data_IF_773078093908
#
_entry.id   IF_773078093908
#
_cell.length_a   1.000
_cell.length_b   1.000
_cell.length_c   1.000
_cell.angle_alpha   90.00
_cell.angle_beta   90.00
_cell.angle_gamma   90.00
#
_symmetry.space_group_name_H-M   'P 1'
#
loop_
_entity.id
_entity.type
_entity.pdbx_description
1 polymer ?
#
# COMPACT_ATOMS: atom_id res chain seq x y z
N UNK A 1 2.55 0.85 -8.65
CA UNK A 1 3.56 1.28 -7.37
C UNK A 1 2.86 0.84 -6.38
N UNK A 2 3.81 -0.04 -4.89
CA UNK A 2 2.74 -0.69 -4.05
C UNK A 2 2.87 0.68 -3.38
N UNK A 3 1.65 1.30 -2.58
CA UNK A 3 1.11 1.95 -1.46
C UNK A 3 1.40 0.84 -0.18
N UNK A 4 2.64 0.93 0.55
CA UNK A 4 2.46 0.35 1.97
C UNK A 4 1.54 0.36 3.04
N UNK A 5 0.22 0.32 2.51
CA UNK A 5 -0.66 0.94 3.87
C UNK A 5 -0.98 -0.30 4.57
N UNK A 6 -1.95 -0.52 5.47
CA UNK A 6 -2.76 -1.61 6.60
C UNK A 6 -3.99 -2.28 5.25
N UNK A 7 -4.59 -1.27 4.01
CA UNK A 7 -5.65 -1.67 3.71
C UNK A 7 -5.13 -2.18 2.09
N UNK A 8 -3.59 -2.11 2.02
CA UNK A 8 -3.38 -2.47 0.15
C UNK A 8 -4.16 -4.32 0.06
N UNK A 9 -4.76 -4.38 -0.94
CA UNK A 9 -5.51 -5.15 -1.66
C UNK A 9 -4.76 -5.84 -2.67
N UNK A 10 -4.79 -7.08 -3.07
CA UNK A 10 -4.61 -7.39 -4.30
C UNK A 10 -4.90 -7.14 -5.30
N UNK A 11 -4.57 -6.35 -6.47
CA UNK A 11 -5.28 -6.14 -8.04
C UNK A 11 -6.29 -7.31 -8.43
N UNK A 12 -5.70 -8.76 -8.16
CA UNK A 12 -6.86 -9.70 -9.00
C UNK A 12 -7.55 -9.99 -8.14
N UNK A 13 -7.55 -10.71 -6.47
CA UNK A 13 -8.53 -11.25 -5.85
C UNK A 13 -9.57 -9.97 -5.10
N UNK A 14 -8.83 -8.70 -5.24
CA UNK A 14 -9.51 -7.98 -4.49
C UNK A 14 -9.35 -7.95 -2.56
N UNK A 15 -8.84 -9.25 -2.17
CA UNK A 15 -8.58 -9.35 -0.63
C UNK A 15 -7.35 -8.46 -0.10
N UNK A 16 -7.44 -7.96 0.96
CA UNK A 16 -6.13 -7.72 1.82
C UNK A 16 -4.98 -8.35 2.10
N UNK A 17 -4.26 -7.48 2.07
CA UNK A 17 -2.50 -8.20 1.92
C UNK A 17 -2.50 -8.25 4.10
N UNK A 18 -2.61 -10.01 4.31
CA UNK A 18 -2.20 -10.42 5.86
C UNK A 18 -1.08 -11.19 5.41
N UNK A 19 -0.36 -10.45 6.79
CA UNK A 19 0.89 -11.18 7.33
C UNK A 19 0.92 -12.24 8.72
N UNK A 20 0.01 -12.32 9.25
CA UNK A 20 -0.54 -13.39 9.75
C UNK A 20 -0.77 -14.51 9.26
N UNK A 21 -1.46 -14.64 8.18
CA UNK A 21 -1.03 -15.83 7.22
C UNK A 21 -0.49 -15.92 5.93
N UNK A 22 0.56 -16.80 5.72
CA UNK A 22 1.40 -17.05 4.65
C UNK A 22 0.51 -16.78 3.35
N UNK A 23 -1.02 -16.99 3.33
CA UNK A 23 -1.97 -17.20 2.40
C UNK A 23 -2.22 -15.59 1.75
N UNK A 24 -1.88 -14.40 2.25
CA UNK A 24 -2.19 -12.84 1.56
C UNK A 24 -1.29 -12.62 1.83
N UNK A 25 0.08 -13.03 1.96
CA UNK A 25 1.12 -12.46 1.91
C UNK A 25 1.53 -11.64 0.89
N UNK A 26 1.83 -9.95 0.52
CA UNK A 26 2.10 -9.67 -0.90
C UNK A 26 3.41 -10.21 -1.26
N UNK A 27 3.20 -10.20 -2.49
CA UNK A 27 4.98 -10.64 -3.55
C UNK A 27 5.04 -9.50 -4.70
N UNK A 28 6.00 -9.77 -4.99
CA UNK A 28 6.89 -8.82 -6.04
C UNK A 28 6.81 -9.43 -7.09
N UNK A 29 6.75 -8.91 -8.49
CA UNK A 29 7.45 -9.52 -9.73
C UNK A 29 8.25 -8.39 -10.53
N UNK A 30 9.16 -8.98 -11.33
CA UNK A 30 10.33 -8.29 -11.66
C UNK A 30 9.69 -6.84 -11.97
N UNK A 31 8.48 -6.61 -12.25
CA UNK A 31 8.45 -5.56 -13.28
C UNK A 31 6.94 -4.25 -12.09
N UNK A 32 7.64 -4.68 -10.73
CA UNK A 32 7.06 -4.52 -10.06
C UNK A 32 6.15 -4.15 -9.46
N UNK A 33 5.33 -4.63 -10.00
CA UNK A 33 3.73 -4.92 -9.49
C UNK A 33 3.20 -6.23 -8.74
N UNK A 34 2.57 -5.86 -7.39
CA UNK A 34 2.61 -6.62 -6.50
C UNK A 34 0.94 -7.78 -5.98
N UNK A 35 1.05 -9.01 -5.99
CA UNK A 35 0.22 -9.51 -6.18
C UNK A 35 0.26 -10.69 -4.70
N UNK A 36 -1.00 -11.13 -4.23
CA UNK A 36 -0.78 -11.89 -3.58
C UNK A 36 -0.13 -13.30 -3.78
N UNK A 37 0.00 -14.68 -2.94
CA UNK A 37 0.89 -15.59 -3.40
C UNK A 37 -0.11 -16.72 -4.00
N UNK A 38 -1.74 -17.10 -3.43
CA UNK A 38 -2.70 -17.33 -4.49
C UNK A 38 -2.61 -17.21 -5.42
N UNK A 39 -2.81 -15.88 -5.91
CA UNK A 39 -2.87 -15.28 -7.56
C UNK A 39 -1.35 -15.21 -8.44
N UNK A 40 -0.89 -15.21 -7.40
CA UNK A 40 0.72 -15.48 -8.40
C UNK A 40 0.28 -17.40 -9.20
N UNK A 41 -0.01 -17.94 -7.80
CA UNK A 41 0.10 -19.43 -8.52
C UNK A 41 -1.03 -20.28 -9.06
N UNK A 42 -1.87 -19.42 -9.18
CA UNK A 42 -3.09 -19.65 -10.73
C UNK A 42 -3.10 -18.96 -11.84
N UNK A 43 -1.93 -18.25 -12.14
CA UNK A 43 -1.50 -17.56 -13.08
C UNK A 43 -1.13 -19.09 -14.45
N UNK A 44 -1.97 -18.90 -15.56
CA UNK A 44 -1.66 -20.04 -16.66
C UNK A 44 -0.26 -19.72 -17.29
N UNK A 45 -0.52 -18.48 -17.20
CA UNK A 45 1.27 -17.76 -18.06
C UNK A 45 2.02 -16.98 -16.96
N UNK A 46 3.56 -17.21 -16.63
CA UNK A 46 4.02 -16.41 -16.09
C UNK A 46 4.94 -14.92 -16.51
N UNK A 47 3.03 -14.42 -16.45
CA UNK A 47 3.32 -12.96 -17.32
C UNK A 47 2.40 -11.98 -16.12
N UNK A 48 2.75 -11.02 -15.96
CA UNK A 48 2.09 -9.78 -14.99
C UNK A 48 0.58 -9.22 -15.70
N UNK A 49 -0.50 -9.47 -15.04
CA UNK A 49 -1.93 -9.44 -15.36
C UNK A 49 -1.74 -7.71 -15.45
N UNK A 50 -1.22 -7.00 -14.60
CA UNK A 50 -1.31 -5.63 -14.99
C UNK A 50 -0.67 -4.66 -16.40
N UNK A 51 0.42 -5.04 -16.68
CA UNK A 51 1.46 -4.51 -17.52
C UNK A 51 1.89 -6.07 -18.87
N UNK A 52 1.63 -6.84 -17.98
CA UNK A 52 1.96 -8.43 -19.49
C UNK A 52 3.15 -8.40 -19.56
N UNK A 53 4.12 -7.96 -18.89
CA UNK A 53 5.33 -8.35 -18.63
C UNK A 53 5.80 -9.75 -18.51
N UNK A 54 6.95 -10.21 -19.17
CA UNK A 54 6.78 -11.71 -18.50
C UNK A 54 8.05 -11.44 -17.27
N UNK A 55 7.92 -12.98 -16.74
CA UNK A 55 8.93 -13.25 -15.73
C UNK A 55 9.42 -14.91 -15.17
N UNK A 56 9.80 -15.22 -14.58
CA UNK A 56 10.41 -16.70 -14.26
C UNK A 56 9.24 -16.53 -12.22
N UNK A 57 9.87 -18.04 -11.90
CA UNK A 57 9.19 -18.58 -10.48
C UNK A 57 9.77 -17.79 -9.89
N UNK A 58 11.34 -18.13 -10.16
CA UNK A 58 12.90 -17.72 -8.98
C UNK A 58 12.80 -16.32 -9.02
N UNK A 59 12.16 -15.62 -9.79
CA UNK A 59 12.05 -13.92 -9.32
C UNK A 59 11.08 -13.12 -8.52
N UNK A 60 10.22 -13.88 -7.88
CA UNK A 60 9.22 -13.90 -7.13
C UNK A 60 9.64 -13.68 -5.60
N UNK A 61 9.31 -12.46 -5.55
CA UNK A 61 10.01 -12.26 -4.08
C UNK A 61 8.77 -11.70 -3.14
N UNK A 62 9.34 -12.39 -1.87
CA UNK A 62 8.08 -12.11 -0.62
C UNK A 62 8.09 -10.65 -0.38
N UNK A 63 7.66 -9.60 -0.38
CA UNK A 63 7.88 -8.24 0.53
C UNK A 63 7.60 -8.73 2.04
N UNK A 64 8.70 -8.39 2.67
CA UNK A 64 8.24 -8.03 3.58
C UNK A 64 8.22 -6.93 4.65
N UNK A 65 7.43 -6.14 5.20
CA UNK A 65 6.79 -5.31 6.12
C UNK A 65 7.35 -5.71 7.55
N UNK A 66 8.50 -4.40 8.00
CA UNK A 66 8.63 -5.07 9.47
C UNK A 66 7.52 -3.76 10.45
N UNK A 67 7.07 -4.46 10.88
CA UNK A 67 5.65 -4.25 11.86
C UNK A 67 6.33 -3.23 13.25
N UNK A 68 5.72 -1.99 13.54
CA UNK A 68 5.56 -1.49 14.45
C UNK A 68 5.47 -2.63 15.78
N UNK A 69 6.02 -2.77 16.57
CA UNK A 69 5.15 -3.56 17.90
C UNK A 69 4.08 -2.77 18.09
N UNK A 70 3.30 -3.49 18.83
CA UNK A 70 1.80 -3.03 19.28
C UNK A 70 2.32 -1.97 20.70
N UNK A 71 1.95 -0.87 20.47
CA UNK A 71 1.91 0.00 22.47
C UNK A 71 0.96 -0.79 22.93
N UNK A 72 1.82 -0.02 24.61
CA UNK A 72 1.12 -0.50 25.94
C UNK A 72 -0.08 -1.24 25.93
N UNK A 73 -1.49 -0.23 24.93
CA UNK A 73 -2.79 -0.82 24.96
C UNK A 73 -3.10 -1.98 23.88
N UNK A 74 -1.99 -2.31 23.12
CA UNK A 74 -2.07 -3.59 22.10
C UNK A 74 -2.38 -2.97 20.87
N UNK A 75 -2.48 -1.91 20.92
CA UNK A 75 -2.70 -1.08 19.51
C UNK A 75 -1.46 -1.32 18.69
N UNK A 76 -1.69 -1.63 17.36
CA UNK A 76 -0.40 -1.80 16.47
C UNK A 76 -0.95 -0.31 15.39
N UNK A 77 -0.15 0.65 16.04
CA UNK A 77 0.42 1.99 14.79
C UNK A 77 -0.36 0.94 13.28
N UNK A 78 -1.57 1.77 12.36
CA UNK A 78 -1.98 1.52 11.10
C UNK A 78 -2.52 -0.12 11.09
N UNK A 79 -3.18 -0.39 12.53
CA UNK A 79 -3.81 -1.61 11.92
C UNK A 79 -5.02 -1.24 11.20
N UNK A 80 -5.70 -2.03 10.71
CA UNK A 80 -7.44 -1.59 10.08
C UNK A 80 -8.40 -1.99 11.46
N UNK A 81 -8.72 -0.73 11.61
CA UNK A 81 -10.21 -1.20 12.38
C UNK A 81 -11.29 -1.00 11.49
N UNK A 82 -12.09 -1.59 12.00
CA UNK A 82 -13.45 -1.88 11.10
C UNK A 82 -14.54 -0.63 11.04
N UNK A 83 -13.56 0.64 11.68
CA UNK A 83 -14.26 1.61 10.98
C UNK A 83 -14.01 2.61 11.27
N UNK A 84 -13.07 3.51 10.12
CA UNK A 84 -12.29 4.72 9.47
C UNK A 84 -12.82 5.86 10.57
N UNK A 85 -12.40 6.68 10.88
CA UNK A 85 -13.01 7.97 11.28
C UNK A 85 -12.57 8.70 9.69
N UNK A 86 -13.79 9.95 9.80
CA UNK A 86 -13.76 10.76 8.12
C UNK A 86 -12.26 11.35 8.47
N UNK A 87 -11.34 11.37 9.06
CA UNK A 87 -9.97 11.91 9.30
C UNK A 87 -8.67 11.21 8.59
N UNK A 88 -9.25 9.90 9.10
CA UNK A 88 -8.29 8.83 8.42
C UNK A 88 -8.70 7.71 6.81
N UNK A 89 -10.09 8.75 6.83
CA UNK A 89 -9.91 8.41 5.36
C UNK A 89 -9.90 9.00 4.18
N UNK A 90 -9.94 10.60 4.86
CA UNK A 90 -9.01 11.58 4.09
C UNK A 90 -7.56 11.15 3.84
N UNK A 91 -6.89 10.75 4.59
CA UNK A 91 -5.44 10.45 4.85
C UNK A 91 -5.17 9.46 3.57
N UNK A 92 -6.10 8.40 3.69
CA UNK A 92 -6.09 7.51 2.65
C UNK A 92 -6.26 7.53 1.26
N UNK A 93 -7.45 8.59 1.23
CA UNK A 93 -7.19 9.21 -0.07
C UNK A 93 -6.42 10.00 -0.72
N UNK A 94 -5.55 11.07 0.33
CA UNK A 94 -4.46 12.22 0.08
C UNK A 94 -3.40 11.11 -0.65
N UNK A 95 -3.15 9.96 0.24
CA UNK A 95 -1.82 8.93 0.02
C UNK A 95 -2.19 8.19 -1.31
N UNK A 96 -3.50 7.52 -1.43
CA UNK A 96 -3.71 6.89 -3.25
C UNK A 96 -3.21 8.32 -4.21
N UNK A 97 -3.62 9.73 -3.91
CA UNK A 97 -3.80 10.62 -5.33
C UNK A 97 -2.19 11.01 -5.11
N UNK A 98 -1.53 10.88 -4.18
CA UNK A 98 0.47 11.24 -4.18
C UNK A 98 0.50 10.00 -5.08
N UNK A 99 -0.10 9.04 -4.37
CA UNK A 99 0.45 7.28 -5.08
C UNK A 99 0.64 7.59 -6.54
N UNK A 100 -0.70 8.12 -6.99
CA UNK A 100 -0.93 8.01 -8.61
C UNK A 100 0.20 9.41 -8.96
N UNK A 101 -0.17 10.44 -8.58
CA UNK A 101 0.66 11.57 -9.17
C UNK A 101 2.32 11.45 -9.34
N UNK A 102 2.83 10.54 -8.58
CA UNK A 102 4.40 10.32 -8.30
C UNK A 102 4.54 9.21 -9.68
N UNK A 103 3.68 9.44 -10.82
CA UNK A 103 4.30 8.44 -11.86
C UNK A 103 4.98 9.32 -12.45
N UNK A 104 6.39 8.64 -13.12
CA UNK A 104 6.95 9.22 -14.85
C UNK A 104 6.44 9.67 -15.73
N UNK A 105 4.73 9.40 -15.47
CA UNK A 105 4.37 10.17 -16.88
C UNK A 105 3.17 11.49 -16.26
N UNK A 106 3.29 11.54 -15.22
CA UNK A 106 2.45 12.42 -14.48
C UNK A 106 3.61 13.72 -14.80
N UNK A 107 2.83 15.22 -15.27
CA UNK A 107 2.86 16.35 -15.15
C UNK A 107 3.46 16.83 -13.70
N UNK A 108 4.43 17.45 -14.05
CA UNK A 108 4.73 17.80 -12.33
C UNK A 108 3.50 18.85 -11.73
N UNK A 109 3.35 19.27 -12.90
CA UNK A 109 2.32 20.15 -11.67
C UNK A 109 1.03 19.55 -11.09
N UNK A 110 0.89 18.33 -11.46
CA UNK A 110 -0.38 17.77 -10.98
C UNK A 110 0.17 16.73 -9.62
N UNK A 111 1.71 17.08 -9.71
CA UNK A 111 2.09 16.09 -8.20
C UNK A 111 2.44 17.51 -7.38
N UNK A 112 2.78 18.80 -7.97
CA UNK A 112 2.81 19.89 -7.06
C UNK A 112 1.28 20.07 -6.35
N UNK A 113 0.32 20.22 -7.21
CA UNK A 113 -0.93 20.24 -6.35
C UNK A 113 -1.70 19.38 -5.89
N UNK A 114 -0.89 17.95 -5.86
CA UNK A 114 -0.96 16.77 -4.96
C UNK A 114 -0.40 17.21 -3.37
N UNK A 115 1.29 17.78 -3.31
CA UNK A 115 1.90 17.58 -2.57
C UNK A 115 1.25 19.18 -1.75
N UNK A 116 1.09 20.66 -2.13
CA UNK A 116 0.32 21.66 -1.71
C UNK A 116 -0.78 21.18 -0.85
N UNK A 117 -2.09 19.99 -1.20
CA UNK A 117 -3.14 19.88 -0.70
C UNK A 117 -2.64 18.98 0.35
N UNK A 118 -1.81 17.96 0.54
CA UNK A 118 -1.27 16.86 1.17
C UNK A 118 -0.86 17.88 2.53
N UNK A 119 0.25 19.16 1.95
CA UNK A 119 0.80 20.35 3.35
C UNK A 119 -0.59 20.63 4.21
N UNK A 120 -1.03 21.34 3.14
CA UNK A 120 -2.57 21.65 4.13
C UNK A 120 -3.28 21.60 4.98
N UNK A 121 -3.20 19.58 4.84
CA UNK A 121 -3.98 18.87 5.24
C UNK A 121 -3.64 18.09 6.71
N UNK A 122 -2.08 18.28 6.76
CA UNK A 122 -1.01 18.07 7.32
C UNK A 122 -1.04 19.18 8.53
N UNK A 123 -0.89 20.75 8.17
CA UNK A 123 -0.91 21.92 8.72
C UNK A 123 -2.42 22.00 9.73
N UNK A 124 -3.03 21.33 9.17
CA UNK A 124 -4.18 21.40 9.89
C UNK A 124 -4.40 20.47 11.10
N UNK A 125 -3.45 19.31 11.32
CA UNK A 125 -3.39 18.64 12.05
C UNK A 125 -1.93 18.32 12.75
N UNK A 126 -1.70 18.96 14.11
CA UNK A 126 -0.15 19.43 14.91
C UNK A 126 -0.09 18.10 14.91
N UNK A 127 1.32 17.69 15.59
CA UNK A 127 1.35 16.13 16.03
C UNK A 127 0.95 16.09 17.16
N UNK A 128 -0.07 15.51 17.60
CA UNK A 128 -0.03 15.08 18.78
C UNK A 128 0.92 15.07 19.80
N UNK A 129 1.11 15.61 20.57
CA UNK A 129 2.21 15.70 21.59
C UNK A 129 2.49 14.69 22.43
N UNK A 130 3.77 14.11 22.02
CA UNK A 130 3.89 12.65 22.64
C UNK A 130 4.47 13.38 24.16
N UNK A 131 3.42 12.83 25.27
CA UNK A 131 3.83 13.66 26.11
C UNK A 131 4.79 13.00 26.72
N UNK A 132 6.09 13.45 27.87
CA UNK A 132 7.10 13.47 28.22
C UNK A 132 6.65 12.25 29.61
#
# INVERSE_FOLDING_TARGET
MLIVHPLSRCDVCLDEYSFATTQNTPHVIPCGHVFCKPCLGRLSQLMCPLCRKSFRLGEIARLVIDRVPPDESGIIPGTPRARFSQTEMEEIELLQRLALASGEDTPEAELSEVIEEADSWLEGREPSSVGE
#
